data_IF_233811037834
#
_entry.id   IF_233811037834
#
_cell.length_a   1.000
_cell.length_b   1.000
_cell.length_c   1.000
_cell.angle_alpha   90.00
_cell.angle_beta   90.00
_cell.angle_gamma   90.00
#
_symmetry.space_group_name_H-M   'P 1'
#
loop_
_entity.id
_entity.type
_entity.pdbx_description
1 polymer ?
#
# COMPACT_ATOMS: atom_id res chain seq x y z
N UNK A 1 4.87 -0.12 -51.07
CA UNK A 1 3.25 -1.19 -50.15
C UNK A 1 3.45 -0.50 -48.87
N UNK A 2 2.28 0.75 -48.32
CA UNK A 2 1.99 0.97 -46.54
C UNK A 2 1.46 0.11 -46.08
N UNK A 3 2.24 -0.64 -45.60
CA UNK A 3 1.04 -1.26 -44.66
C UNK A 3 -0.31 -0.50 -43.62
N UNK A 4 -1.25 -0.74 -44.20
CA UNK A 4 -2.28 0.50 -43.15
C UNK A 4 -2.32 -0.25 -41.85
N UNK A 5 -1.78 1.13 -40.71
CA UNK A 5 -1.79 1.07 -39.26
C UNK A 5 -3.52 0.15 -39.10
N UNK A 6 -4.61 0.31 -39.44
CA UNK A 6 -5.47 -0.80 -39.82
C UNK A 6 -4.87 -2.19 -39.31
N UNK A 7 -4.44 -2.62 -40.60
CA UNK A 7 -3.83 -3.88 -40.61
C UNK A 7 -3.07 -4.54 -39.19
N UNK A 8 -1.87 -3.26 -39.07
CA UNK A 8 -1.04 -3.88 -37.99
C UNK A 8 -1.82 -3.84 -36.78
N UNK A 9 -2.84 -3.06 -36.59
CA UNK A 9 -3.97 -3.34 -35.25
C UNK A 9 -4.91 -4.69 -34.84
N UNK A 10 -4.53 -5.29 -36.41
CA UNK A 10 -5.31 -6.51 -36.34
C UNK A 10 -4.16 -7.91 -36.10
N UNK A 11 -3.07 -7.49 -35.94
CA UNK A 11 -1.96 -8.50 -35.75
C UNK A 11 -2.16 -9.03 -34.64
N UNK A 12 -2.35 -10.43 -34.70
CA UNK A 12 -2.33 -11.25 -33.13
C UNK A 12 -1.39 -11.39 -31.80
N UNK A 13 0.03 -10.49 -32.72
CA UNK A 13 0.78 -10.14 -31.71
C UNK A 13 1.45 -8.99 -31.60
N UNK A 14 -0.09 -7.80 -31.77
CA UNK A 14 -0.30 -6.08 -31.35
C UNK A 14 -1.04 -6.07 -30.48
N UNK A 15 -0.83 -5.86 -29.33
CA UNK A 15 -1.57 -5.15 -28.32
C UNK A 15 -1.59 -3.82 -28.03
N UNK A 16 -3.49 -3.84 -28.47
CA UNK A 16 -4.03 -2.50 -27.23
C UNK A 16 -3.76 -2.38 -26.25
N UNK A 17 -3.17 -1.23 -25.60
CA UNK A 17 -3.39 -1.03 -23.85
C UNK A 17 -4.31 -0.80 -23.43
N UNK A 18 -5.42 -0.34 -24.45
CA UNK A 18 -6.93 -0.38 -24.49
C UNK A 18 -7.37 -1.40 -24.50
N UNK A 19 -7.25 -2.27 -25.26
CA UNK A 19 -8.17 -3.46 -25.23
C UNK A 19 -7.93 -4.55 -23.59
N UNK A 20 -6.79 -4.84 -22.52
CA UNK A 20 -6.03 -4.64 -22.17
C UNK A 20 -7.26 -4.31 -20.91
N UNK A 21 -8.03 -3.42 -21.30
CA UNK A 21 -9.37 -2.85 -19.77
C UNK A 21 -10.30 -4.56 -20.02
N UNK A 22 -10.43 -5.05 -20.93
CA UNK A 22 -11.53 -5.78 -20.74
C UNK A 22 -11.63 -7.40 -21.47
N UNK A 23 -10.35 -7.68 -21.31
CA UNK A 23 -10.21 -9.35 -21.88
C UNK A 23 -8.78 -10.06 -21.33
N UNK A 24 -8.61 -9.84 -20.59
CA UNK A 24 -7.73 -10.75 -19.24
C UNK A 24 -8.35 -10.74 -18.17
N UNK A 25 -8.91 -10.44 -17.70
CA UNK A 25 -9.32 -10.97 -16.19
C UNK A 25 -10.45 -11.94 -15.90
N UNK A 26 -9.38 -12.44 -15.90
CA UNK A 26 -10.05 -14.47 -15.06
C UNK A 26 -9.86 -13.90 -14.09
N UNK A 27 -10.70 -13.12 -13.23
CA UNK A 27 -11.24 -12.30 -12.00
C UNK A 27 -10.00 -12.93 -11.11
N UNK A 28 -9.51 -11.75 -11.85
CA UNK A 28 -8.46 -11.62 -10.06
C UNK A 28 -9.25 -10.44 -8.66
N UNK A 29 -9.30 -11.16 -8.09
CA UNK A 29 -9.76 -10.90 -6.98
C UNK A 29 -9.22 -9.56 -6.04
N UNK A 30 -10.00 -8.53 -6.26
CA UNK A 30 -9.17 -7.14 -5.68
C UNK A 30 -10.22 -6.81 -4.52
N UNK A 31 -9.04 -6.01 -2.92
CA UNK A 31 -9.76 -5.82 -2.27
C UNK A 31 -9.95 -4.65 -1.98
N UNK A 32 -11.10 -3.48 -1.98
CA UNK A 32 -11.38 -2.36 -1.51
C UNK A 32 -10.12 -1.86 -0.64
N UNK A 33 -9.54 -0.27 -0.51
CA UNK A 33 -9.55 0.23 0.44
C UNK A 33 -10.92 0.73 1.70
N UNK A 34 -11.88 0.69 0.93
CA UNK A 34 -13.55 1.36 1.52
C UNK A 34 -12.98 2.92 0.98
N UNK A 35 -12.25 3.60 0.38
CA UNK A 35 -12.19 4.89 -0.06
C UNK A 35 -12.68 4.85 -1.64
N UNK A 36 -13.83 5.34 -2.10
CA UNK A 36 -14.61 5.49 -2.94
C UNK A 36 -13.22 5.99 -4.74
N UNK A 37 -13.17 7.51 -4.07
CA UNK A 37 -12.13 7.22 -5.34
C UNK A 37 -10.70 6.45 -5.28
N UNK A 38 -10.40 6.31 -4.16
CA UNK A 38 -8.78 5.38 -4.43
C UNK A 38 -9.49 3.67 -4.77
N UNK A 39 -10.43 3.69 -4.48
CA UNK A 39 -10.60 2.28 -5.33
C UNK A 39 -11.24 2.51 -6.69
N UNK A 40 -11.41 2.69 -7.14
CA UNK A 40 -12.03 4.06 -8.97
C UNK A 40 -10.63 3.60 -9.04
N UNK A 41 -9.62 4.17 -8.58
CA UNK A 41 -8.53 4.76 -9.35
C UNK A 41 -7.92 3.07 -9.42
N UNK A 42 -7.56 2.44 -8.37
CA UNK A 42 -7.02 1.33 -8.00
C UNK A 42 -7.59 -0.02 -8.76
N UNK A 43 -8.93 0.22 -9.86
CA UNK A 43 -9.73 -0.44 -10.57
C UNK A 43 -10.02 -1.62 -9.47
N UNK A 44 -10.56 -0.92 -8.49
CA UNK A 44 -11.51 -1.97 -7.17
C UNK A 44 -10.80 -2.15 -6.08
N UNK A 45 -9.44 -1.88 -5.71
CA UNK A 45 -8.76 -1.86 -4.88
C UNK A 45 -6.99 -3.04 -4.92
N UNK A 46 -6.78 -3.08 -4.04
CA UNK A 46 -5.20 -3.85 -4.09
C UNK A 46 -6.00 -5.90 -4.34
N UNK A 47 -4.88 -6.29 -5.55
CA UNK A 47 -4.96 -7.61 -5.95
C UNK A 47 -4.90 -8.37 -4.58
N UNK A 48 -5.78 -9.43 -4.55
CA UNK A 48 -5.70 -10.30 -3.46
C UNK A 48 -4.72 -10.93 -3.10
N UNK A 49 -3.70 -11.08 -3.75
CA UNK A 49 -2.66 -11.67 -3.93
C UNK A 49 -1.30 -10.90 -4.98
N UNK A 50 -0.25 -11.01 -4.26
CA UNK A 50 1.27 -9.79 -5.00
C UNK A 50 1.29 -9.13 -3.95
N UNK A 51 2.08 -7.63 -4.25
CA UNK A 51 2.61 -6.90 -3.73
C UNK A 51 2.18 -5.43 -3.76
N UNK A 52 1.93 -4.70 -2.63
CA UNK A 52 2.03 -3.28 -2.49
C UNK A 52 2.87 -2.78 -1.55
N UNK A 53 3.20 -1.36 -2.06
CA UNK A 53 3.52 -0.59 -1.35
C UNK A 53 2.93 0.93 -0.48
N UNK A 54 3.39 1.07 0.27
CA UNK A 54 2.79 2.82 0.95
C UNK A 54 3.86 3.32 1.23
N UNK A 55 4.08 4.66 1.11
CA UNK A 55 5.09 5.61 1.58
C UNK A 55 4.09 6.67 2.49
N UNK A 56 4.40 6.61 3.75
CA UNK A 56 4.25 7.56 4.88
C UNK A 56 4.86 8.04 5.30
N UNK A 57 4.69 8.81 6.33
CA UNK A 57 5.13 9.07 7.27
C UNK A 57 4.86 8.00 8.66
N UNK A 58 5.58 7.56 9.53
CA UNK A 58 4.92 6.56 10.63
C UNK A 58 3.74 7.23 11.40
N UNK A 59 2.52 6.85 11.57
CA UNK A 59 1.60 6.85 12.38
C UNK A 59 0.67 8.11 11.78
N UNK A 60 1.07 8.22 10.34
CA UNK A 60 0.20 8.93 9.90
C UNK A 60 -1.13 8.47 9.19
N UNK A 61 -1.72 7.17 9.56
CA UNK A 61 -3.18 6.46 8.96
C UNK A 61 -2.25 5.98 7.88
N UNK A 62 -1.54 4.98 7.73
CA UNK A 62 -1.05 4.28 6.69
C UNK A 62 -2.09 3.08 7.03
N UNK A 63 -1.39 2.77 8.11
CA UNK A 63 -2.47 1.36 8.39
C UNK A 63 -3.91 1.48 8.90
N UNK A 64 -4.58 2.50 9.12
CA UNK A 64 -6.09 2.80 8.94
C UNK A 64 -6.33 2.68 7.90
N UNK A 65 -5.80 3.43 6.83
CA UNK A 65 -5.72 2.98 5.15
C UNK A 65 -6.21 1.61 4.84
N UNK A 66 -5.26 1.04 5.49
CA UNK A 66 -5.04 -0.43 4.97
C UNK A 66 -6.20 -1.32 5.55
N UNK A 67 -6.88 -0.52 6.88
CA UNK A 67 -7.57 -1.96 7.68
C UNK A 67 -8.50 -2.42 6.64
N UNK A 68 -9.25 -1.97 5.98
CA UNK A 68 -10.76 -2.69 5.54
C UNK A 68 -9.85 -3.29 4.43
N UNK A 69 -8.58 -3.50 3.92
CA UNK A 69 -7.59 -4.52 3.16
C UNK A 69 -6.94 -5.59 4.07
N UNK A 70 -6.71 -5.20 5.30
CA UNK A 70 -6.28 -6.19 6.46
C UNK A 70 -7.61 -6.89 6.90
N UNK A 71 -8.47 -6.64 7.34
CA UNK A 71 -10.06 -7.05 7.39
C UNK A 71 -10.52 -8.25 6.81
N UNK A 72 -10.27 -7.70 5.45
CA UNK A 72 -10.85 -8.84 4.04
C UNK A 72 -9.51 -10.26 3.76
N UNK A 73 -8.56 -9.57 4.24
CA UNK A 73 -7.65 -10.93 4.13
C UNK A 73 -7.72 -11.83 5.83
N UNK A 74 -7.86 -11.30 6.52
CA UNK A 74 -8.17 -12.00 8.29
C UNK A 74 -9.45 -13.13 8.03
N UNK A 75 -10.31 -12.55 7.48
CA UNK A 75 -11.85 -13.14 6.92
C UNK A 75 -11.44 -14.58 6.19
N UNK A 76 -10.01 -14.98 5.75
CA UNK A 76 -9.35 -16.31 5.15
C UNK A 76 -9.02 -17.24 6.34
N UNK A 77 -8.76 -16.65 7.39
CA UNK A 77 -8.47 -17.68 8.70
C UNK A 77 -6.98 -18.01 8.86
N UNK A 78 -5.72 -17.35 7.95
CA UNK A 78 -4.79 -17.59 8.06
C UNK A 78 -4.63 -16.23 8.87
N UNK A 79 -2.98 -16.35 8.73
CA UNK A 79 -2.42 -15.40 9.67
C UNK A 79 -1.76 -13.98 9.12
N UNK A 80 -1.70 -13.03 9.28
CA UNK A 80 -1.29 -11.57 8.84
C UNK A 80 0.42 -11.55 9.58
N UNK A 81 1.04 -11.87 9.07
CA UNK A 81 2.29 -11.48 9.69
C UNK A 81 3.25 -9.91 9.73
N UNK A 82 3.10 -9.63 10.79
CA UNK A 82 4.01 -7.84 10.78
C UNK A 82 5.35 -8.41 11.08
N UNK A 83 6.28 -7.49 10.09
CA UNK A 83 7.55 -6.98 10.58
C UNK A 83 8.06 -5.75 10.76
N UNK A 84 8.03 -5.03 11.54
CA UNK A 84 7.60 -3.83 12.09
C UNK A 84 9.41 -3.51 12.04
N UNK A 85 10.62 -4.18 11.69
CA UNK A 85 11.81 -4.19 12.08
C UNK A 85 12.11 -3.24 12.97
N UNK A 86 12.66 -1.74 12.80
CA UNK A 86 13.14 -1.06 13.88
C UNK A 86 11.77 -0.51 14.39
N UNK A 87 10.29 -0.79 14.39
CA UNK A 87 9.38 0.32 14.67
C UNK A 87 8.71 -0.72 16.06
N UNK A 88 7.98 -0.07 16.45
CA UNK A 88 7.25 -0.38 17.48
C UNK A 88 5.65 -0.45 17.37
N UNK A 89 4.86 -1.45 16.63
CA UNK A 89 3.43 -1.39 16.72
C UNK A 89 2.70 -1.19 17.92
N UNK A 90 1.95 -0.52 17.92
CA UNK A 90 1.23 0.72 19.14
C UNK A 90 0.41 -1.17 19.20
N UNK A 91 0.77 -1.42 20.38
CA UNK A 91 -0.21 -2.48 21.27
C UNK A 91 -1.94 -2.65 21.49
N UNK A 92 -1.63 -1.32 22.02
CA UNK A 92 -3.00 -0.80 22.39
C UNK A 92 -4.01 -0.84 21.10
N UNK A 93 -3.44 -0.34 19.54
CA UNK A 93 -3.82 -0.36 18.76
C UNK A 93 -4.34 -1.82 18.03
N UNK A 94 -3.35 -2.35 18.19
CA UNK A 94 -3.45 -3.90 17.52
C UNK A 94 -4.66 -4.62 18.33
N UNK A 95 -4.61 -4.37 19.60
CA UNK A 95 -5.75 -5.02 20.60
C UNK A 95 -7.11 -4.53 20.27
N UNK A 96 -7.31 -3.67 19.80
CA UNK A 96 -8.72 -2.83 19.13
C UNK A 96 -8.93 -3.73 17.71
N UNK A 97 -8.02 -4.42 16.32
CA UNK A 97 -8.29 -4.74 15.92
C UNK A 97 -8.98 -5.86 15.57
N UNK A 98 -9.74 -5.96 14.38
CA UNK A 98 -10.77 -7.24 14.48
C UNK A 98 -9.96 -8.86 14.15
N UNK A 99 -8.80 -8.51 13.67
CA UNK A 99 -7.78 -9.51 12.90
C UNK A 99 -6.34 -9.32 13.94
N UNK A 100 -6.45 -9.47 15.75
CA UNK A 100 -5.74 -9.12 16.59
C UNK A 100 -5.00 -10.58 16.45
N UNK A 101 -6.53 -11.80 16.75
CA UNK A 101 -5.90 -13.09 16.60
C UNK A 101 -5.06 -14.13 15.68
N UNK A 102 -5.37 -13.10 14.64
CA UNK A 102 -4.61 -13.80 13.89
C UNK A 102 -3.65 -13.24 13.14
N UNK A 103 -2.93 -12.17 13.87
CA UNK A 103 -1.59 -10.89 13.58
C UNK A 103 -0.31 -11.51 14.78
N UNK A 104 0.22 -12.04 14.37
CA UNK A 104 1.91 -12.26 14.51
C UNK A 104 3.04 -11.13 14.38
N UNK A 105 3.22 -10.68 15.16
CA UNK A 105 4.43 -9.89 15.44
C UNK A 105 6.02 -10.46 15.79
N UNK A 106 7.12 -10.28 14.20
CA UNK A 106 7.85 -11.16 14.25
C UNK A 106 9.11 -9.85 14.52
N UNK A 107 9.49 -9.72 15.49
CA UNK A 107 11.12 -8.96 15.50
C UNK A 107 12.19 -9.14 14.45
N UNK A 108 12.99 -8.23 14.01
CA UNK A 108 13.90 -8.41 12.93
C UNK A 108 15.00 -7.58 13.30
N UNK A 109 15.98 -7.79 13.07
CA UNK A 109 17.48 -6.99 13.50
C UNK A 109 17.74 -5.92 12.68
N UNK A 110 17.62 -6.63 11.23
CA UNK A 110 17.71 -5.65 10.01
C UNK A 110 16.81 -6.19 9.06
N UNK A 111 17.15 -5.06 7.91
CA UNK A 111 15.93 -5.54 6.67
C UNK A 111 16.44 -6.38 5.69
N UNK A 112 17.40 -7.17 6.19
CA UNK A 112 17.73 -8.07 4.99
C UNK A 112 17.00 -9.71 5.83
N UNK A 113 16.87 -9.73 7.26
CA UNK A 113 16.23 -10.91 8.10
C UNK A 113 14.64 -10.41 7.71
N UNK A 114 14.51 -9.37 7.54
CA UNK A 114 13.11 -9.13 7.33
C UNK A 114 12.63 -9.41 6.08
N UNK A 115 13.32 -9.17 4.86
CA UNK A 115 12.90 -9.78 3.91
C UNK A 115 13.00 -11.39 3.69
N UNK A 116 13.92 -11.68 4.54
CA UNK A 116 14.01 -13.38 4.62
C UNK A 116 12.92 -14.00 5.05
N UNK A 117 12.85 -13.49 6.57
CA UNK A 117 11.41 -13.98 7.13
C UNK A 117 9.91 -14.04 6.82
N UNK A 118 10.06 -12.29 5.15
CA UNK A 118 8.96 -11.99 5.09
C UNK A 118 8.93 -13.34 3.86
N UNK A 119 9.92 -13.99 3.20
CA UNK A 119 9.93 -15.12 2.18
C UNK A 119 9.68 -16.26 2.79
N UNK A 120 10.19 -16.24 3.89
CA UNK A 120 9.39 -17.70 4.54
C UNK A 120 8.51 -17.87 5.33
N UNK A 121 7.62 -16.47 5.81
CA UNK A 121 6.25 -16.41 5.74
C UNK A 121 5.18 -17.04 4.62
N UNK A 122 5.38 -16.12 3.04
CA UNK A 122 4.84 -16.74 2.30
C UNK A 122 4.95 -17.96 1.48
N UNK A 123 6.70 -18.69 1.90
CA UNK A 123 6.29 -19.80 1.57
C UNK A 123 5.72 -21.24 2.45
N UNK A 124 5.79 -20.13 3.62
CA UNK A 124 4.79 -21.56 4.47
C UNK A 124 3.58 -21.62 4.19
N UNK A 125 2.54 -20.60 3.02
CA UNK A 125 1.33 -20.80 2.96
C UNK A 125 0.69 -20.81 4.40
N UNK A 126 0.82 -20.44 5.46
CA UNK A 126 -0.23 -20.04 6.54
C UNK A 126 -0.61 -18.68 7.07
N UNK A 127 0.30 -17.78 6.12
CA UNK A 127 -0.07 -16.30 6.33
C UNK A 127 -0.64 -15.63 4.48
N UNK A 128 -2.05 -14.93 5.05
CA UNK A 128 -2.41 -14.52 3.62
C UNK A 128 -1.71 -13.25 3.57
N UNK A 129 -1.52 -12.92 4.27
CA UNK A 129 -0.76 -11.21 4.44
C UNK A 129 0.40 -10.81 5.61
N UNK A 130 1.62 -10.29 4.82
CA UNK A 130 2.82 -9.95 5.70
C UNK A 130 2.55 -8.68 5.60
N UNK A 131 2.59 -7.72 6.64
CA UNK A 131 3.09 -6.62 6.56
C UNK A 131 4.21 -6.18 6.70
N UNK A 132 5.27 -5.51 6.08
CA UNK A 132 7.01 -5.67 6.23
C UNK A 132 7.32 -3.39 6.65
N UNK A 133 8.00 -3.10 7.59
CA UNK A 133 7.93 -2.03 7.59
C UNK A 133 9.88 -1.96 7.08
N UNK A 134 10.19 -0.97 6.27
CA UNK A 134 11.57 -1.02 5.90
C UNK A 134 11.61 0.52 5.56
N UNK A 135 12.84 0.99 5.62
CA UNK A 135 13.47 2.06 5.09
C UNK A 135 13.27 2.12 3.10
N UNK A 136 14.18 0.97 2.77
CA UNK A 136 14.59 1.02 1.22
C UNK A 136 14.32 -0.38 0.96
N UNK A 137 14.08 -0.99 -0.54
CA UNK A 137 13.98 -2.31 -0.95
C UNK A 137 14.46 -2.08 -2.68
N UNK A 138 15.33 -2.74 -2.50
CA UNK A 138 16.17 -3.14 -3.91
C UNK A 138 14.64 -3.37 -5.21
N UNK A 139 14.42 -2.49 -6.07
CA UNK A 139 13.57 -2.91 -7.52
C UNK A 139 13.00 -4.68 -7.83
N UNK A 140 14.27 -5.11 -7.65
CA UNK A 140 14.51 -6.51 -7.91
C UNK A 140 13.98 -7.14 -6.90
N UNK A 141 14.32 -6.48 -5.63
CA UNK A 141 13.38 -8.03 -4.34
C UNK A 141 12.24 -7.16 -4.50
N UNK A 142 11.73 -6.24 -4.19
CA UNK A 142 10.39 -6.12 -4.42
C UNK A 142 9.82 -6.62 -5.49
N UNK A 143 10.01 -6.90 -6.89
CA UNK A 143 9.57 -8.16 -7.90
C UNK A 143 9.94 -9.38 -7.74
N UNK A 144 10.46 -9.55 -7.22
CA UNK A 144 10.58 -11.38 -6.42
C UNK A 144 9.58 -11.69 -5.35
N UNK A 145 9.30 -10.53 -4.10
CA UNK A 145 8.27 -10.68 -3.21
C UNK A 145 6.89 -11.04 -3.89
N UNK A 146 6.51 -9.69 -5.15
CA UNK A 146 5.47 -9.83 -5.82
C UNK A 146 4.78 -10.95 -6.33
N UNK A 147 6.51 -11.76 -7.12
CA UNK A 147 6.34 -12.86 -7.51
C UNK A 147 5.38 -13.82 -6.90
N UNK A 148 6.51 -13.72 -5.72
CA UNK A 148 6.64 -14.68 -4.57
C UNK A 148 5.01 -14.74 -4.24
N UNK A 149 4.53 -14.01 -3.65
CA UNK A 149 3.25 -14.00 -2.88
C UNK A 149 2.19 -13.92 -4.17
N UNK A 150 2.23 -13.70 -5.31
CA UNK A 150 1.01 -13.91 -6.45
C UNK A 150 1.01 -15.86 -6.34
N UNK A 151 2.07 -16.19 -6.14
CA UNK A 151 2.28 -17.44 -6.43
C UNK A 151 1.84 -18.69 -5.40
N UNK A 152 1.93 -17.83 -3.98
CA UNK A 152 1.51 -18.45 -2.89
C UNK A 152 0.08 -18.23 -2.23
N UNK A 153 -0.58 -17.15 -2.89
CA UNK A 153 -1.42 -16.76 -2.80
C UNK A 153 -1.83 -15.46 -1.91
N UNK A 154 -0.62 -14.98 -1.15
CA UNK A 154 -0.48 -13.90 -0.18
C UNK A 154 -0.41 -12.39 -0.27
N UNK A 155 -0.25 -11.57 0.29
CA UNK A 155 -0.68 -10.25 -0.05
C UNK A 155 0.85 -9.86 0.32
N UNK A 156 1.82 -9.07 -0.04
CA UNK A 156 2.86 -8.21 1.02
C UNK A 156 2.86 -6.73 0.62
N UNK A 157 2.50 -6.40 2.13
CA UNK A 157 2.12 -4.91 1.98
C UNK A 157 3.68 -4.03 2.50
N UNK A 158 4.41 -3.31 1.61
CA UNK A 158 5.53 -2.89 2.20
C UNK A 158 5.41 -1.38 2.37
N UNK A 159 5.20 -1.19 3.60
CA UNK A 159 5.61 0.41 4.48
C UNK A 159 6.84 0.74 4.59
N UNK A 160 6.96 2.28 3.89
CA UNK A 160 8.40 2.54 3.87
C UNK A 160 7.85 4.25 4.85
N UNK A 161 8.33 4.50 5.92
CA UNK A 161 8.32 5.19 6.59
C UNK A 161 9.07 6.18 5.95
N UNK A 162 8.50 7.55 5.43
CA UNK A 162 9.48 8.44 5.21
C UNK A 162 9.23 8.86 3.58
N UNK A 163 9.42 10.03 3.25
CA UNK A 163 8.57 10.57 1.53
C UNK A 163 9.90 10.32 1.05
N UNK A 164 10.85 9.47 0.95
CA UNK A 164 12.27 9.63 -0.20
C UNK A 164 11.67 7.95 -0.77
N UNK A 165 11.32 9.09 -2.11
CA UNK A 165 11.28 8.30 -3.52
C UNK A 165 12.53 7.75 -4.03
N UNK A 166 12.93 5.98 -4.27
CA UNK A 166 13.55 5.67 -5.18
C UNK A 166 12.76 5.59 -6.72
N UNK A 167 11.96 6.45 -6.85
CA UNK A 167 11.27 6.02 -8.58
C UNK A 167 9.80 4.70 -8.00
N UNK A 168 9.16 4.79 -8.67
CA UNK A 168 8.05 3.69 -8.81
C UNK A 168 8.61 2.45 -8.68
N UNK A 169 7.94 1.40 -7.36
CA UNK A 169 8.41 0.27 -7.54
C UNK A 169 8.27 -0.92 -8.40
N UNK A 170 8.12 -1.50 -8.91
CA UNK A 170 8.15 -2.97 -9.66
C UNK A 170 6.90 -3.64 -8.91
N UNK A 171 6.03 -3.01 -8.25
CA UNK A 171 4.78 -3.88 -7.51
C UNK A 171 3.37 -3.76 -8.17
N UNK A 172 2.34 -4.19 -7.61
CA UNK A 172 1.19 -4.24 -8.08
C UNK A 172 0.26 -2.94 -7.86
N UNK A 173 0.35 -2.33 -6.53
CA UNK A 173 0.20 -1.04 -6.48
C UNK A 173 1.61 -0.44 -5.47
N UNK A 174 1.82 1.35 -5.97
CA UNK A 174 3.17 1.93 -5.38
C UNK A 174 1.83 2.94 -5.35
N UNK A 175 1.87 3.23 -4.25
CA UNK A 175 1.45 4.29 -3.54
C UNK A 175 2.07 5.41 -2.82
N UNK A 176 1.75 6.80 -2.23
CA UNK A 176 2.34 7.82 -1.55
C UNK A 176 0.91 8.62 -0.27
N UNK A 177 0.97 8.02 0.59
CA UNK A 177 0.07 8.96 1.49
C UNK A 177 0.41 10.65 1.93
N UNK A 178 -0.12 11.23 1.51
CA UNK A 178 -0.23 12.56 1.60
C UNK A 178 -0.96 13.23 2.35
N UNK A 179 -0.44 14.74 3.30
CA UNK A 179 -1.30 15.21 3.52
C UNK A 179 -0.86 16.96 3.38
N UNK A 180 -2.53 17.76 3.15
CA UNK A 180 -1.96 19.25 2.82
C UNK A 180 -2.68 19.53 4.61
N UNK A 181 -2.85 20.90 4.26
CA UNK A 181 -3.63 22.13 5.54
C UNK A 181 -5.09 21.33 5.53
N UNK A 182 -5.32 20.45 5.24
CA UNK A 182 -7.32 20.25 5.28
C UNK A 182 -7.35 18.98 4.61
N UNK A 183 -6.45 18.14 3.86
CA UNK A 183 -6.96 16.94 3.13
C UNK A 183 -5.57 16.02 3.05
N UNK A 184 -6.59 14.58 3.35
CA UNK A 184 -5.52 13.62 2.75
C UNK A 184 -5.46 13.04 1.12
N UNK A 185 -4.20 12.75 0.51
CA UNK A 185 -4.08 12.59 -0.24
C UNK A 185 -3.57 11.41 -0.80
N UNK A 186 -3.56 10.51 -1.98
CA UNK A 186 -2.98 9.52 -2.31
C UNK A 186 -2.26 9.81 -3.45
N UNK A 187 -0.87 9.27 -3.84
CA UNK A 187 -0.34 9.89 -5.15
C UNK A 187 -0.12 8.34 -5.80
N UNK A 188 -0.81 7.90 -6.38
CA UNK A 188 -0.41 6.53 -7.33
C UNK A 188 0.31 6.32 -8.45
N UNK A 189 2.20 6.07 -7.81
CA UNK A 189 3.33 5.94 -8.78
C UNK A 189 2.64 5.02 -9.95
N UNK A 190 2.44 3.69 -9.34
CA UNK A 190 2.17 2.50 -10.24
C UNK A 190 0.65 1.86 -9.92
N UNK A 191 -0.01 1.26 -10.21
CA UNK A 191 -0.98 0.36 -10.42
C UNK A 191 -1.17 -0.33 -11.48
N UNK A 192 -1.24 -2.21 -11.34
CA UNK A 192 -1.76 -2.80 -12.33
C UNK A 192 -2.98 -2.63 -12.82
N UNK A 193 -3.47 -2.54 -13.68
CA UNK A 193 -4.76 -2.32 -14.66
C UNK A 193 -5.56 -1.56 -14.47
N UNK A 194 -4.46 0.04 -14.23
CA UNK A 194 -5.16 1.70 -14.09
C UNK A 194 -3.83 2.25 -14.92
N UNK A 195 -3.96 3.75 -14.64
CA UNK A 195 -2.48 4.68 -15.04
C UNK A 195 -2.47 5.37 -13.45
N UNK A 196 -1.05 5.31 -13.25
CA UNK A 196 -1.02 6.35 -12.03
C UNK A 196 -1.58 7.51 -11.99
N UNK A 197 -2.22 8.11 -11.06
CA UNK A 197 -2.58 9.79 -10.76
C UNK A 197 -2.23 9.98 -9.34
N UNK A 198 -2.43 11.34 -9.57
CA UNK A 198 -1.95 12.53 -8.50
C UNK A 198 -3.22 13.06 -7.44
N UNK A 199 -3.02 13.51 -6.49
CA UNK A 199 -4.18 14.10 -5.91
C UNK A 199 -5.15 13.43 -5.93
N UNK A 200 -5.25 12.08 -5.15
CA UNK A 200 -6.42 11.21 -4.99
C UNK A 200 -7.13 11.57 -3.45
N UNK A 201 -7.87 12.53 -3.23
CA UNK A 201 -8.66 12.80 -2.38
C UNK A 201 -9.41 11.91 -1.68
N UNK A 202 -8.97 11.54 -0.48
CA UNK A 202 -9.07 10.62 0.49
C UNK A 202 -10.14 11.07 1.65
N UNK A 203 -11.03 10.41 2.13
CA UNK A 203 -11.16 11.12 3.61
C UNK A 203 -10.48 10.55 5.05
N UNK A 204 -10.21 11.41 5.54
CA UNK A 204 -9.46 11.48 7.29
C UNK A 204 -9.41 9.52 7.22
N UNK A 205 -8.19 9.23 7.05
CA UNK A 205 -7.84 7.72 7.24
C UNK A 205 -7.75 7.71 9.07
N UNK A 206 -7.87 8.39 10.10
CA UNK A 206 -7.84 8.50 11.35
C UNK A 206 -9.35 8.34 11.81
N UNK A 207 -9.64 7.74 12.64
CA UNK A 207 -11.01 7.94 13.53
C UNK A 207 -11.50 9.39 14.15
N UNK A 208 -13.08 9.54 14.30
CA UNK A 208 -13.20 11.21 14.27
C UNK A 208 -12.55 11.38 15.44
N UNK A 209 -12.50 10.24 16.29
CA UNK A 209 -11.89 10.90 17.95
C UNK A 209 -10.50 11.07 18.05
N UNK A 210 -9.32 10.92 17.19
CA UNK A 210 -7.76 10.92 16.84
C UNK A 210 -8.03 12.44 16.38
N UNK A 211 -9.19 12.87 15.63
CA UNK A 211 -9.14 14.22 14.90
C UNK A 211 -9.08 15.06 15.67
N UNK A 212 -9.34 15.25 16.93
CA UNK A 212 -9.28 16.24 17.78
C UNK A 212 -7.73 16.26 18.08
N UNK A 213 -7.21 15.44 18.56
CA UNK A 213 -5.75 15.46 18.73
C UNK A 213 -4.92 16.42 17.34
N UNK A 214 -4.95 15.68 16.06
CA UNK A 214 -4.29 15.95 14.92
C UNK A 214 -4.36 17.33 14.63
N UNK A 215 -5.53 17.71 14.82
CA UNK A 215 -6.35 19.20 14.79
C UNK A 215 -5.34 19.96 15.67
N UNK A 216 -5.46 19.78 17.27
CA UNK A 216 -4.84 20.56 17.83
C UNK A 216 -3.53 20.74 17.94
N UNK A 217 -2.85 19.47 17.32
CA UNK A 217 -0.73 19.62 16.88
C UNK A 217 -0.87 20.18 15.94
N UNK A 218 -2.05 20.31 14.85
CA UNK A 218 -1.91 21.35 13.90
C UNK A 218 -2.08 22.71 14.26
N UNK A 219 -2.76 23.30 14.99
CA UNK A 219 -2.86 24.35 15.55
C UNK A 219 -1.40 25.16 16.20
N UNK A 220 -1.25 24.18 16.89
CA UNK A 220 0.28 24.32 17.75
C UNK A 220 1.46 24.65 16.49
N UNK A 221 1.30 23.97 15.69
CA UNK A 221 2.33 24.07 14.87
C UNK A 221 2.60 25.46 13.77
N UNK A 222 1.19 25.67 13.51
CA UNK A 222 0.86 27.20 12.92
C UNK A 222 1.09 28.40 13.67
N UNK A 223 0.98 28.54 15.01
CA UNK A 223 0.93 29.23 15.46
C UNK A 223 2.68 29.72 15.79
N UNK A 224 3.31 28.22 15.79
CA UNK A 224 5.05 28.50 16.13
C UNK A 224 6.03 28.67 15.20
N UNK A 225 5.01 28.29 13.84
CA UNK A 225 5.99 29.19 12.47
C UNK A 225 5.38 30.68 12.37
N UNK A 226 4.46 31.44 13.12
CA UNK A 226 4.06 32.57 13.15
C UNK A 226 5.20 33.54 13.85
N UNK A 227 5.11 32.76 14.87
CA UNK A 227 6.38 33.35 15.84
C UNK A 227 7.48 33.36 15.47
N UNK A 228 8.39 32.83 14.96
CA UNK A 228 9.73 32.66 14.39
C UNK A 228 9.77 34.16 13.09
N UNK A 229 8.51 34.46 12.71
CA UNK A 229 8.30 35.45 11.76
C UNK A 229 8.62 37.39 12.16
N UNK A 230 8.27 37.11 13.93
CA UNK A 230 7.88 38.18 14.41
C UNK A 230 9.02 38.68 15.17
N UNK A 231 10.23 38.00 15.05
CA UNK A 231 12.20 38.35 15.92
C UNK A 231 12.94 38.14 14.86
N UNK A 232 12.88 39.26 13.74
CA UNK A 232 13.86 39.14 12.56
C UNK A 232 13.67 40.77 12.37
#
# INVERSE_FOLDING_TARGET
>A
MSASISSLIKHPLVFRGRDHRHSNDGGEVRLPFGQANLDKACAGGVPAAGAMSIRALAGQGELQLLNNVLLQKAATQKRIIWLPNQLYLNPNWMSQTPYQQQSWVVSTSNEADAQWACEQAIRSQACCCVVMYLAQIAPKAARRLQVLARQYDCLVVLVHPGYRSPGALPVNIDMELSFDTQQWFVHLHRVSGAWPQQHITIEHPLPAANSAIVNAFRQYSSSSATAIHEVS
#
